data_IF_934127096203
#
_entry.id   IF_934127096203
#
_cell.length_a   1.000
_cell.length_b   1.000
_cell.length_c   1.000
_cell.angle_alpha   90.00
_cell.angle_beta   90.00
_cell.angle_gamma   90.00
#
_symmetry.space_group_name_H-M   'P 1'
#
loop_
_entity.id
_entity.type
_entity.pdbx_description
1 polymer ?
#
# COMPACT_ATOMS: atom_id res chain seq x y z
N UNK A 1 -11.86 1.05 14.37
CA UNK A 1 -12.83 1.01 15.51
C UNK A 1 -13.25 -0.73 14.77
N UNK A 2 -13.89 -1.29 16.05
CA UNK A 2 -14.37 -2.60 16.21
C UNK A 2 -15.19 -2.74 15.07
N UNK A 3 -16.32 -1.99 15.05
CA UNK A 3 -17.23 -1.46 13.83
C UNK A 3 -16.78 -1.69 11.93
N UNK A 4 -15.57 -0.87 12.28
CA UNK A 4 -14.89 -1.11 10.85
C UNK A 4 -13.68 -2.61 10.81
N UNK A 5 -13.56 -3.02 11.85
CA UNK A 5 -13.21 -4.69 11.55
C UNK A 5 -14.47 -5.78 11.20
N UNK A 6 -15.49 -5.58 11.44
CA UNK A 6 -16.72 -6.30 11.40
C UNK A 6 -17.08 -6.06 10.06
N UNK A 7 -17.04 -4.68 9.10
CA UNK A 7 -17.13 -4.21 7.68
C UNK A 7 -16.12 -5.14 6.95
N UNK A 8 -14.52 -5.15 7.36
CA UNK A 8 -14.11 -6.12 6.89
C UNK A 8 -14.42 -7.81 6.67
N UNK A 9 -14.43 -8.52 7.74
CA UNK A 9 -15.16 -8.98 8.08
C UNK A 9 -15.70 -10.23 7.23
N UNK A 10 -17.24 -9.41 7.31
CA UNK A 10 -18.24 -9.07 6.41
C UNK A 10 -17.81 -10.20 5.10
N UNK A 11 -16.96 -9.02 4.33
CA UNK A 11 -16.36 -8.95 3.16
C UNK A 11 -15.35 -9.40 2.54
N UNK A 12 -14.80 -10.83 3.60
CA UNK A 12 -13.71 -11.50 3.72
C UNK A 12 -13.89 -12.40 2.76
N UNK A 13 -15.07 -13.09 2.75
CA UNK A 13 -15.27 -14.25 1.02
C UNK A 13 -15.41 -13.44 -0.34
N UNK A 14 -15.76 -12.11 -0.33
CA UNK A 14 -16.06 -11.40 -1.79
C UNK A 14 -14.52 -11.41 -2.47
N UNK A 15 -13.46 -10.52 -1.91
CA UNK A 15 -12.38 -10.22 -2.29
C UNK A 15 -11.45 -10.85 -1.48
N UNK A 16 -9.88 -10.74 -3.23
CA UNK A 16 -8.78 -10.71 -2.51
C UNK A 16 -8.15 -10.20 -1.47
N UNK A 17 -8.14 -9.16 -1.65
CA UNK A 17 -7.37 -7.84 -0.74
C UNK A 17 -8.42 -6.84 -0.32
N UNK A 18 -8.96 -6.77 0.85
CA UNK A 18 -9.48 -5.36 1.38
C UNK A 18 -8.50 -4.97 2.17
N UNK A 19 -8.35 -3.07 1.68
CA UNK A 19 -7.47 -1.90 2.35
C UNK A 19 -8.31 -1.07 3.28
N UNK A 20 -8.23 -1.01 3.94
CA UNK A 20 -8.71 0.02 4.78
C UNK A 20 -7.53 1.18 4.72
N UNK A 21 -8.56 2.38 3.79
CA UNK A 21 -7.78 3.59 3.44
C UNK A 21 -8.46 5.04 4.16
N UNK A 22 -7.57 5.57 4.51
CA UNK A 22 -8.10 6.98 5.43
C UNK A 22 -8.78 8.34 3.92
N UNK A 23 -10.01 8.73 4.27
CA UNK A 23 -11.00 9.14 3.68
C UNK A 23 -10.46 11.15 3.58
N UNK A 24 -10.15 11.36 5.38
CA UNK A 24 -9.20 12.74 5.52
C UNK A 24 -7.80 12.50 5.71
N UNK A 25 -6.95 12.81 5.13
CA UNK A 25 -5.35 12.79 5.21
C UNK A 25 -5.22 14.04 5.99
N UNK A 26 -4.95 13.98 7.49
CA UNK A 26 -4.20 15.29 7.85
C UNK A 26 -2.91 15.64 8.04
N UNK A 27 -2.64 14.72 7.59
CA UNK A 27 -0.86 14.11 7.13
C UNK A 27 0.05 15.73 7.22
N UNK A 28 -0.24 16.80 6.39
CA UNK A 28 0.82 17.71 6.21
C UNK A 28 0.46 17.40 4.14
N UNK A 29 0.95 18.63 3.42
CA UNK A 29 1.59 18.67 2.26
C UNK A 29 2.65 18.01 1.57
N UNK A 30 3.52 17.57 2.66
CA UNK A 30 4.79 16.78 2.21
C UNK A 30 4.40 15.33 1.81
N UNK A 31 3.19 14.43 3.08
CA UNK A 31 3.43 13.39 2.91
C UNK A 31 2.10 13.36 1.78
N UNK A 32 1.18 14.17 1.62
CA UNK A 32 0.34 14.19 0.17
C UNK A 32 1.57 14.20 -1.24
N UNK A 33 2.92 14.81 -1.22
CA UNK A 33 3.20 15.22 -1.90
C UNK A 33 4.18 13.79 -2.10
N UNK A 34 4.49 13.17 -1.52
CA UNK A 34 5.23 12.03 -1.33
C UNK A 34 4.18 10.62 -1.80
N UNK A 35 2.96 10.82 -1.44
CA UNK A 35 2.30 9.72 -1.98
C UNK A 35 1.71 10.00 -3.26
N UNK A 36 1.57 11.22 -3.91
CA UNK A 36 0.97 11.10 -5.54
C UNK A 36 2.89 10.86 -6.02
N UNK A 37 3.94 11.40 -5.63
CA UNK A 37 4.68 10.84 -6.35
C UNK A 37 5.50 9.32 -6.37
N UNK A 38 4.56 8.30 -5.44
CA UNK A 38 4.72 7.27 -5.07
C UNK A 38 4.04 6.26 -6.27
N UNK A 39 2.45 6.99 -6.35
CA UNK A 39 1.87 6.59 -7.17
C UNK A 39 1.81 6.55 -8.71
N UNK A 40 2.80 7.97 -8.97
CA UNK A 40 2.97 8.16 -10.39
C UNK A 40 3.97 6.99 -10.61
N UNK A 41 5.18 6.85 -9.70
CA UNK A 41 6.69 6.17 -10.04
C UNK A 41 5.73 4.96 -10.28
N UNK A 42 4.29 4.19 -9.28
CA UNK A 42 4.33 3.22 -9.66
C UNK A 42 3.33 2.46 -10.92
N UNK A 43 2.45 3.83 -11.20
CA UNK A 43 1.81 3.67 -12.37
C UNK A 43 2.66 3.45 -13.53
N UNK A 44 4.10 4.44 -14.03
CA UNK A 44 5.10 4.44 -14.84
C UNK A 44 6.00 3.33 -14.93
N UNK A 45 6.23 2.62 -13.93
CA UNK A 45 6.79 1.19 -13.71
C UNK A 45 6.15 0.26 -14.29
N UNK A 46 5.22 -0.13 -13.55
CA UNK A 46 4.18 -1.72 -12.86
C UNK A 46 2.77 -1.41 -14.46
N UNK A 47 2.40 -0.26 -15.22
CA UNK A 47 1.44 0.31 -15.77
C UNK A 47 -0.06 -0.25 -14.88
N UNK A 48 0.07 0.13 -13.42
CA UNK A 48 -1.10 -0.17 -12.71
C UNK A 48 -1.29 1.18 -11.82
N UNK A 49 -2.78 1.62 -11.39
CA UNK A 49 -3.00 2.30 -10.87
C UNK A 49 -3.23 1.96 -9.24
N UNK A 50 -2.89 2.60 -8.72
CA UNK A 50 -3.09 1.78 -6.62
C UNK A 50 -3.76 3.44 -6.32
N UNK A 51 -4.95 2.67 -5.40
CA UNK A 51 -5.27 4.14 -4.81
C UNK A 51 -4.90 4.10 -3.44
N UNK A 52 -4.64 3.38 -2.50
CA UNK A 52 -3.35 3.46 -1.40
C UNK A 52 -2.77 2.10 -1.53
N UNK A 53 -1.35 2.36 -1.32
CA UNK A 53 -0.30 1.53 -1.51
C UNK A 53 0.00 1.05 -0.48
N UNK A 54 0.59 1.93 0.57
CA UNK A 54 0.98 1.45 1.91
C UNK A 54 0.06 1.39 3.43
N UNK A 55 -1.20 1.29 2.95
CA UNK A 55 -1.97 1.76 4.34
C UNK A 55 -1.84 -0.34 4.98
N UNK A 56 -1.31 -0.07 6.49
CA UNK A 56 -0.89 -1.39 7.11
C UNK A 56 -2.36 -2.15 7.22
N UNK A 57 -4.01 -1.54 7.51
CA UNK A 57 -4.62 -2.00 7.67
C UNK A 57 -5.35 -2.64 6.30
N UNK A 58 -5.34 -4.18 6.54
CA UNK A 58 -5.59 -5.47 5.51
C UNK A 58 -5.94 -6.37 5.80
N UNK A 59 -7.01 -6.98 5.22
CA UNK A 59 -7.55 -8.26 5.54
C UNK A 59 -7.62 -8.83 3.56
N UNK A 60 -6.78 -10.27 3.59
CA UNK A 60 -6.39 -10.99 2.59
C UNK A 60 -6.46 -12.42 2.45
N UNK A 61 -7.26 -13.04 1.46
CA UNK A 61 -7.03 -14.15 1.31
C UNK A 61 -5.67 -15.03 1.57
N UNK A 62 -5.89 -16.38 2.35
CA UNK A 62 -4.49 -16.46 2.70
C UNK A 62 -4.06 -17.47 1.80
N UNK A 63 -4.42 -18.30 0.44
CA UNK A 63 -4.40 -18.71 -0.74
C UNK A 63 -3.80 -18.11 -1.79
N UNK A 64 -4.50 -16.86 -2.03
CA UNK A 64 -4.00 -15.54 -2.89
C UNK A 64 -2.70 -14.86 -2.08
N UNK A 65 -2.69 -14.99 -1.39
CA UNK A 65 -1.37 -14.02 -0.64
C UNK A 65 -0.19 -15.19 -0.27
N UNK A 66 -0.06 -16.27 -0.03
CA UNK A 66 1.17 -17.13 -0.11
C UNK A 66 1.36 -17.27 -1.56
N UNK A 67 0.89 -17.08 -2.68
CA UNK A 67 0.94 -17.11 -4.16
C UNK A 67 1.90 -15.29 -4.45
N UNK A 68 0.87 -14.66 -4.46
CA UNK A 68 1.67 -13.10 -4.50
C UNK A 68 3.06 -13.06 -3.02
N UNK A 69 3.14 -13.25 -2.07
CA UNK A 69 4.54 -13.44 -1.39
C UNK A 69 5.44 -14.10 -2.20
N UNK A 70 5.42 -15.06 -3.25
CA UNK A 70 6.24 -15.23 -3.81
C UNK A 70 7.11 -15.09 -4.66
N UNK A 71 6.37 -13.67 -5.13
CA UNK A 71 6.81 -13.15 -6.19
C UNK A 71 7.59 -11.52 -5.68
N UNK A 72 7.74 -11.49 -4.24
CA UNK A 72 8.54 -10.48 -3.13
C UNK A 72 9.26 -11.07 -2.81
N UNK A 73 10.53 -10.42 -2.98
CA UNK A 73 11.70 -10.45 -2.37
C UNK A 73 11.82 -10.47 -0.94
N UNK A 74 11.87 -11.38 -0.33
CA UNK A 74 12.81 -11.64 0.69
C UNK A 74 13.17 -10.42 1.87
N UNK A 75 12.71 -9.99 2.83
CA UNK A 75 13.11 -8.68 3.34
C UNK A 75 12.89 -7.22 2.62
N UNK A 76 12.26 -7.56 1.84
CA UNK A 76 11.54 -6.08 0.87
C UNK A 76 10.82 -5.06 1.65
N UNK A 77 11.74 -3.78 1.50
CA UNK A 77 10.76 -2.81 2.81
C UNK A 77 9.78 -3.00 2.31
N UNK A 78 9.40 -2.47 1.35
CA UNK A 78 7.78 -2.02 0.70
C UNK A 78 7.19 -2.74 0.39
N UNK A 79 7.08 -4.12 1.10
CA UNK A 79 6.32 -5.29 0.57
C UNK A 79 5.06 -4.70 0.56
N UNK A 80 4.50 -4.05 1.23
CA UNK A 80 3.18 -3.75 1.20
C UNK A 80 2.39 -3.18 0.41
N UNK A 81 3.01 -1.96 -0.50
CA UNK A 81 3.66 -1.33 -1.83
C UNK A 81 3.56 -2.32 -2.85
N UNK A 82 4.36 -3.34 -2.95
CA UNK A 82 4.65 -4.26 -3.87
C UNK A 82 3.39 -5.22 -4.43
N UNK A 83 2.76 -5.67 -2.80
CA UNK A 83 1.43 -6.62 -2.65
C UNK A 83 0.28 -6.32 -3.29
N UNK A 84 -0.07 -4.69 -3.02
CA UNK A 84 -1.17 -4.27 -3.69
C UNK A 84 -0.87 -3.91 -4.89
N UNK A 85 0.44 -3.66 -5.75
CA UNK A 85 0.41 -3.97 -7.21
C UNK A 85 0.24 -5.07 -7.81
N UNK A 86 1.12 -6.17 -6.97
CA UNK A 86 0.61 -7.24 -7.60
C UNK A 86 -0.89 -8.13 -8.01
N UNK A 87 -1.64 -7.16 -6.28
CA UNK A 87 -2.92 -7.65 -6.86
C UNK A 87 -4.22 -6.76 -7.72
N UNK A 88 -3.46 -5.45 -7.93
CA UNK A 88 -4.11 -5.09 -8.98
C UNK A 88 -3.84 -5.27 -10.51
N UNK A 89 -2.62 -5.44 -10.85
CA UNK A 89 -1.88 -5.89 -11.62
C UNK A 89 -2.70 -7.36 -11.95
N UNK A 90 -2.73 -7.97 -11.14
CA UNK A 90 -3.59 -9.54 -11.70
C UNK A 90 -4.76 -9.09 -11.37
N UNK A 91 -5.46 -8.78 -11.09
CA UNK A 91 -6.79 -8.22 -10.88
C UNK A 91 -7.56 -9.40 -10.12
N UNK A 92 -6.79 -9.43 -8.54
CA UNK A 92 -7.56 -10.23 -7.69
C UNK A 92 -8.32 -9.65 -6.83
N UNK A 93 -9.08 -9.11 -7.09
CA UNK A 93 -10.14 -8.53 -6.45
C UNK A 93 -9.62 -7.73 -5.48
N UNK A 94 -9.94 -6.15 -5.50
CA UNK A 94 -9.02 -5.40 -4.63
C UNK A 94 -10.24 -4.24 -4.06
N UNK A 95 -10.77 -4.24 -3.16
CA UNK A 95 -11.76 -3.19 -2.70
C UNK A 95 -10.94 -2.57 -1.47
N UNK A 96 -11.45 -1.48 -2.00
CA UNK A 96 -11.06 -0.20 -1.00
C UNK A 96 -12.34 0.56 -0.11
N UNK A 97 -12.02 0.08 1.43
CA UNK A 97 -12.83 0.50 2.65
C UNK A 97 -12.67 1.39 3.02
N UNK A 98 -13.24 3.20 3.47
CA UNK A 98 -12.62 3.73 4.17
C UNK A 98 -12.55 3.57 6.25
N UNK A 99 -11.73 3.98 6.18
CA UNK A 99 -11.65 3.81 7.68
C UNK A 99 -11.26 5.30 8.21
N UNK A 100 -11.72 4.96 9.78
CA UNK A 100 -11.05 6.14 10.76
C UNK A 100 -10.00 6.21 11.20
N UNK A 101 -8.99 6.78 11.18
CA UNK A 101 -7.65 6.78 11.79
C UNK A 101 -7.79 8.02 13.08
N UNK A 102 -7.69 7.59 14.30
CA UNK A 102 -7.27 8.10 15.10
C UNK A 102 -5.80 9.33 15.14
N UNK A 103 -5.52 10.33 15.55
CA UNK A 103 -4.33 11.13 15.38
C UNK A 103 -3.38 10.16 16.67
N UNK A 104 -2.16 10.11 16.25
CA UNK A 104 -1.34 9.79 16.84
C UNK A 104 -1.51 10.32 18.14
N UNK A 105 -1.41 9.85 19.44
CA UNK A 105 -1.45 10.45 21.16
C UNK A 105 0.21 10.88 21.45
N UNK A 106 0.83 10.42 20.60
CA UNK A 106 2.19 11.25 21.17
C UNK A 106 3.10 10.64 19.52
N UNK A 107 3.73 11.71 19.66
CA UNK A 107 4.98 11.82 18.40
C UNK A 107 5.31 12.65 16.96
N UNK A 108 5.65 13.70 17.04
CA UNK A 108 5.54 14.94 15.87
C UNK A 108 6.00 13.89 14.65
N UNK A 109 5.37 13.31 13.94
CA UNK A 109 6.03 12.99 12.59
C UNK A 109 6.13 13.59 11.72
N UNK A 110 7.72 14.29 12.11
CA UNK A 110 8.03 15.24 10.89
C UNK A 110 8.86 14.34 9.76
N UNK A 111 8.28 14.45 8.49
CA UNK A 111 8.72 13.71 7.52
C UNK A 111 9.91 14.51 7.31
N UNK A 112 11.13 14.09 7.34
CA UNK A 112 12.36 14.34 6.96
C UNK A 112 12.33 14.23 4.97
N UNK A 113 12.61 15.00 4.31
CA UNK A 113 12.28 15.09 3.14
C UNK A 113 14.10 14.27 2.71
N UNK A 114 15.04 15.29 3.56
CA UNK A 114 16.46 14.59 3.18
C UNK A 114 16.71 13.35 3.85
N UNK A 115 15.89 12.96 4.13
CA UNK A 115 15.64 10.95 4.22
C UNK A 115 15.32 10.24 3.42
N UNK A 116 14.07 11.06 3.07
CA UNK A 116 12.89 10.49 1.87
C UNK A 116 13.53 10.13 0.49
N UNK A 117 14.24 11.24 0.21
CA UNK A 117 15.24 11.12 -1.06
C UNK A 117 15.80 9.87 -1.61
N UNK A 118 16.77 9.63 -0.64
CA UNK A 118 17.63 8.41 -0.59
C UNK A 118 17.15 6.80 -0.93
N UNK A 119 15.43 7.14 0.29
CA UNK A 119 14.54 5.81 0.51
C UNK A 119 13.78 6.20 -1.00
N UNK A 120 13.37 7.18 -1.86
CA UNK A 120 12.74 7.27 -2.44
C UNK A 120 13.43 6.52 -4.06
N UNK A 121 15.08 6.57 -4.00
CA UNK A 121 15.91 6.68 -5.39
C UNK A 121 16.33 5.04 -5.02
N UNK A 122 16.25 4.73 -3.48
CA UNK A 122 16.04 3.29 -3.63
C UNK A 122 15.25 2.29 -4.12
N UNK A 123 13.64 2.87 -3.36
CA UNK A 123 12.39 2.13 -4.34
C UNK A 123 12.30 2.35 -5.74
N UNK A 124 12.99 2.99 -6.13
CA UNK A 124 12.51 3.42 -7.62
C UNK A 124 13.51 2.45 -8.28
N UNK A 125 14.72 2.38 -8.18
CA UNK A 125 15.61 1.19 -8.49
C UNK A 125 15.42 0.01 -8.34
N UNK A 126 15.05 -0.23 -7.24
CA UNK A 126 14.56 -1.81 -6.60
C UNK A 126 12.77 -2.21 -7.40
N UNK A 127 12.13 -0.98 -8.07
CA UNK A 127 10.83 -1.46 -8.40
C UNK A 127 11.04 -1.24 -9.96
N UNK A 128 12.36 -0.64 -10.46
CA UNK A 128 12.64 -1.11 -11.58
C UNK A 128 13.47 -2.27 -11.75
N UNK A 129 13.99 -3.59 -11.16
CA UNK A 129 14.50 -4.29 -11.12
C UNK A 129 13.31 -5.63 -10.88
N UNK A 130 12.70 -5.10 -10.41
CA UNK A 130 11.06 -6.22 -10.08
C UNK A 130 10.20 -6.03 -11.29
N UNK A 131 10.33 -4.95 -11.97
CA UNK A 131 8.95 -5.19 -13.01
C UNK A 131 8.97 -5.97 -14.18
N UNK A 132 9.62 -7.10 -13.94
CA UNK A 132 9.68 -7.93 -15.14
C UNK A 132 8.92 -9.38 -14.44
N UNK A 133 9.35 -9.13 -12.50
CA UNK A 133 8.87 -10.46 -11.91
C UNK A 133 7.15 -10.83 -11.56
N UNK A 134 6.84 -9.39 -11.61
CA UNK A 134 5.48 -8.79 -11.31
C UNK A 134 4.64 -8.62 -12.31
#
# INVERSE_FOLDING_TARGET
>A
LPEEFWQFWEKRKECGLLIGYRKKREDGISRLFVTRVLRLVLFLIFKTWVKDANTPYRLMNGKQLKKVLKRIPDGFFLSNVLMTVIYEKHHLHVEYIPITFRPRQAGKNSINMKRIIPIGKQAFHDFMRLRHRI
#
